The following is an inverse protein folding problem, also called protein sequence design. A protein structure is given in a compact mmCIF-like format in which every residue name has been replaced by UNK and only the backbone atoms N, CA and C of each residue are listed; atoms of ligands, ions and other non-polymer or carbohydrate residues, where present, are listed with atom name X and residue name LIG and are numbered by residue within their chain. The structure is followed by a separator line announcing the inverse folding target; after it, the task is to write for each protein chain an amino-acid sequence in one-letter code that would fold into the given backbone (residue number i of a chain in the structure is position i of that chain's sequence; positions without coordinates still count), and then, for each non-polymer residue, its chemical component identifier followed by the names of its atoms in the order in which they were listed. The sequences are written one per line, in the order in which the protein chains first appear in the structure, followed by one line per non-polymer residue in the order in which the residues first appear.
data_IF_859583872562
#
_entry.id   IF_859583872562
#
_cell.length_a   1.000
_cell.length_b   1.000
_cell.length_c   1.000
_cell.angle_alpha   90.00
_cell.angle_beta   90.00
_cell.angle_gamma   90.00
#
_symmetry.space_group_name_H-M   'P 1'
#
loop_
_entity.id
_entity.type
_entity.pdbx_description
1 polymer ?
#
# COMPACT_ATOMS: atom_id res chain seq x y z
N UNK A 1 -11.86 4.75 -3.44
CA UNK A 1 -11.52 4.13 -4.73
C UNK A 1 -10.15 3.94 -4.96
N UNK A 2 -9.64 2.56 -3.25
CA UNK A 2 -8.23 2.81 -3.90
C UNK A 2 -7.77 1.61 -4.59
N UNK A 3 -6.78 1.69 -5.62
CA UNK A 3 -6.66 0.35 -6.27
C UNK A 3 -4.74 0.33 -5.77
N UNK A 4 -4.64 -1.17 -5.05
CA UNK A 4 -3.13 -1.13 -4.14
C UNK A 4 -2.54 -2.06 -4.70
N UNK A 5 -1.28 -2.34 -4.72
CA UNK A 5 -0.18 -2.59 -5.54
C UNK A 5 1.09 -3.08 -4.64
N UNK A 6 1.24 -3.98 -3.98
CA UNK A 6 2.33 -4.50 -3.09
C UNK A 6 3.06 -5.24 -3.74
N UNK A 7 4.57 -4.84 -4.00
CA UNK A 7 5.74 -5.08 -4.73
C UNK A 7 6.56 -5.78 -3.55
N UNK A 8 6.84 -7.32 -3.76
CA UNK A 8 7.60 -8.17 -2.61
C UNK A 8 9.06 -8.28 -3.32
N UNK A 9 10.02 -9.15 -2.92
CA UNK A 9 10.86 -10.23 -3.33
C UNK A 9 10.79 -11.37 -3.33
N UNK A 10 10.81 -12.33 -3.99
CA UNK A 10 10.53 -13.80 -3.40
C UNK A 10 11.41 -14.35 -2.63
N UNK A 11 11.45 -15.25 -2.06
CA UNK A 11 9.93 -15.88 -1.55
C UNK A 11 9.16 -15.42 -0.57
N UNK A 12 8.08 -15.22 -0.53
CA UNK A 12 7.12 -14.37 0.29
C UNK A 12 5.99 -15.42 0.49
N UNK A 13 5.55 -15.71 2.09
CA UNK A 13 4.58 -16.76 2.20
C UNK A 13 2.97 -15.72 2.13
N UNK A 14 1.76 -16.39 1.42
CA UNK A 14 0.31 -16.24 1.40
C UNK A 14 0.24 -15.43 2.68
N UNK A 15 0.94 -16.17 3.86
CA UNK A 15 0.69 -15.66 4.97
C UNK A 15 0.96 -13.59 5.76
N UNK A 16 2.50 -13.89 4.95
CA UNK A 16 3.06 -12.75 5.03
C UNK A 16 2.49 -11.20 4.40
N UNK A 17 1.75 -11.53 2.67
CA UNK A 17 1.83 -10.92 1.81
C UNK A 17 -0.05 -10.37 2.17
N UNK A 18 -1.25 -11.30 2.83
CA UNK A 18 -1.82 -11.28 3.25
C UNK A 18 -1.87 -9.97 4.82
N UNK A 19 -0.91 -10.38 5.02
CA UNK A 19 -1.29 -9.30 6.92
C UNK A 19 -0.52 -7.57 6.05
N UNK A 20 0.67 -8.06 5.21
CA UNK A 20 0.70 -6.44 4.46
C UNK A 20 -0.83 -5.77 4.13
N UNK A 21 -1.53 -6.53 3.63
CA UNK A 21 -2.38 -5.99 2.68
C UNK A 21 -3.72 -5.83 3.33
N UNK A 22 -4.05 -6.64 4.26
CA UNK A 22 -5.22 -6.41 5.33
C UNK A 22 -4.92 -5.47 6.57
N UNK A 23 -3.20 -5.11 6.53
CA UNK A 23 -3.20 -3.94 7.63
C UNK A 23 -3.51 -2.33 6.40
N UNK A 24 -2.90 -2.70 5.05
CA UNK A 24 -3.32 -1.13 4.76
C UNK A 24 -5.02 -1.34 3.88
N UNK A 25 -5.57 -2.10 4.30
CA UNK A 25 -7.13 -2.11 3.69
C UNK A 25 -7.75 -1.40 4.82
N UNK A 26 -7.43 -1.83 6.22
CA UNK A 26 -7.62 -1.67 7.45
C UNK A 26 -7.15 -0.28 7.84
N UNK A 27 -6.32 0.39 7.31
CA UNK A 27 -5.78 1.36 7.26
C UNK A 27 -6.94 2.70 6.82
N UNK A 28 -6.77 2.57 5.26
CA UNK A 28 -8.03 3.05 4.45
C UNK A 28 -9.23 3.35 4.55
N UNK A 29 -10.05 1.94 5.55
CA UNK A 29 -11.06 2.00 6.00
C UNK A 29 -10.95 2.57 7.11
N UNK A 30 -10.11 2.86 7.69
CA UNK A 30 -10.33 4.19 9.15
C UNK A 30 -10.18 5.51 8.41
N UNK A 31 -9.94 5.68 7.38
CA UNK A 31 -9.68 6.98 6.97
C UNK A 31 -10.99 7.37 5.82
N UNK A 32 -11.90 6.45 6.04
CA UNK A 32 -13.17 6.50 5.18
C UNK A 32 -14.06 5.90 3.89
N UNK A 33 -12.86 5.00 3.60
CA UNK A 33 -12.88 4.01 2.59
C UNK A 33 -13.77 2.87 2.77
N UNK A 34 -14.48 2.48 2.04
CA UNK A 34 -15.84 1.32 2.22
C UNK A 34 -15.26 0.36 2.40
N UNK A 35 -15.58 -0.50 3.39
CA UNK A 35 -14.54 -1.71 3.35
C UNK A 35 -14.95 -2.94 2.28
N UNK A 36 -16.03 -2.85 1.50
CA UNK A 36 -16.18 -3.56 0.27
C UNK A 36 -15.24 -2.61 -0.55
N UNK A 37 -14.87 -1.52 -0.62
CA UNK A 37 -13.79 -1.19 -1.88
C UNK A 37 -12.49 -1.72 -1.90
N UNK A 38 -12.05 -2.77 -2.25
CA UNK A 38 -11.30 -3.77 -2.10
C UNK A 38 -10.23 -4.33 -3.83
N UNK A 39 -10.00 -3.57 -3.92
CA UNK A 39 -9.04 -3.62 -5.30
C UNK A 39 -7.15 -3.52 -4.65
N UNK A 40 -6.85 -5.30 -4.55
CA UNK A 40 -5.65 -5.36 -3.95
C UNK A 40 -4.85 -6.25 -4.91
N UNK A 41 -3.28 -5.80 -5.70
CA UNK A 41 -2.49 -7.02 -6.26
C UNK A 41 -1.28 -7.23 -5.52
N UNK A 42 -0.25 -7.97 -5.95
CA UNK A 42 0.48 -8.35 -5.30
C UNK A 42 1.98 -8.83 -6.85
N UNK A 43 2.43 -7.99 -6.94
CA UNK A 43 3.71 -8.61 -7.97
C UNK A 43 5.09 -8.83 -6.65
N UNK A 44 5.60 -10.10 -7.27
CA UNK A 44 6.78 -10.78 -6.57
C UNK A 44 7.60 -11.05 -7.52
N UNK A 45 8.71 -10.40 -7.17
CA UNK A 45 9.70 -10.32 -8.36
C UNK A 45 10.56 -11.20 -7.68
N UNK A 46 11.94 -11.76 -8.44
CA UNK A 46 13.23 -11.89 -8.00
C UNK A 46 14.03 -10.45 -7.57
N UNK A 47 14.94 -11.27 -6.93
CA UNK A 47 16.36 -10.29 -5.98
C UNK A 47 16.25 -9.18 -7.14
N UNK A 48 16.72 -9.70 -8.47
CA UNK A 48 17.77 -9.16 -9.63
C UNK A 48 16.45 -8.11 -10.38
N UNK A 49 15.00 -8.48 -9.88
CA UNK A 49 13.80 -7.37 -10.74
C UNK A 49 13.52 -6.73 -9.79
N UNK A 50 14.15 -6.58 -8.63
CA UNK A 50 13.50 -5.03 -7.51
C UNK A 50 14.62 -4.56 -6.53
N UNK A 51 15.06 -3.99 -7.07
CA UNK A 51 16.65 -3.28 -6.37
C UNK A 51 16.14 -1.81 -5.52
N UNK A 52 16.59 -1.97 -4.60
CA UNK A 52 16.35 -0.47 -3.19
C UNK A 52 17.35 -0.78 -2.71
N UNK A 53 17.48 0.51 -2.56
CA UNK A 53 18.95 1.09 -1.47
C UNK A 53 18.23 0.59 0.07
N UNK A 54 19.49 -0.07 1.06
CA UNK A 54 19.23 -0.42 2.49
C UNK A 54 19.04 0.80 2.92
N UNK A 55 19.56 1.69 3.02
CA UNK A 55 19.29 2.99 4.22
C UNK A 55 19.15 4.15 4.01
N UNK A 56 18.89 4.26 1.96
CA UNK A 56 18.40 5.79 1.45
C UNK A 56 16.76 5.50 0.95
N UNK A 57 15.90 6.92 1.58
CA UNK A 57 16.87 8.03 2.36
C UNK A 57 15.04 7.23 3.54
N UNK A 58 15.85 8.01 4.54
CA UNK A 58 15.14 7.99 6.27
C UNK A 58 14.46 6.58 6.70
N UNK A 59 15.72 5.92 6.85
CA UNK A 59 15.32 4.57 7.10
C UNK A 59 16.10 4.51 8.76
N UNK A 60 15.43 3.99 9.90
CA UNK A 60 16.02 3.98 11.00
C UNK A 60 16.95 2.13 10.85
N UNK A 61 18.09 1.97 11.18
CA UNK A 61 18.68 0.89 10.76
C UNK A 61 18.46 0.56 8.90
N UNK A 62 18.88 -0.92 8.42
CA UNK A 62 18.83 -1.52 7.20
C UNK A 62 17.17 -2.20 7.04
N UNK A 63 17.09 -2.01 5.87
CA UNK A 63 15.81 -2.61 4.97
C UNK A 63 16.23 -4.01 4.49
N UNK A 64 15.22 -4.70 4.90
CA UNK A 64 16.05 -6.51 4.98
C UNK A 64 15.10 -6.89 3.10
N UNK A 65 15.40 -8.27 3.08
CA UNK A 65 14.73 -8.27 1.94
C UNK A 65 13.06 -8.86 2.20
N UNK A 66 12.77 -8.22 3.59
CA UNK A 66 11.50 -8.20 3.51
C UNK A 66 10.79 -6.65 3.34
N UNK A 67 11.58 -5.86 2.83
CA UNK A 67 10.88 -4.53 2.41
C UNK A 67 9.92 -4.68 1.28
N UNK A 68 9.18 -4.28 1.51
CA UNK A 68 7.53 -4.11 1.05
C UNK A 68 7.27 -2.76 -0.12
N UNK A 69 7.13 -2.45 -1.09
CA UNK A 69 6.50 -1.08 -1.62
C UNK A 69 5.19 -1.63 -1.71
N UNK A 70 4.62 -0.53 -0.75
CA UNK A 70 2.98 -0.48 -1.15
C UNK A 70 2.19 1.56 -2.14
N UNK A 71 1.84 0.75 -3.49
CA UNK A 71 1.53 2.22 -3.55
C UNK A 71 -0.06 2.10 -3.75
N UNK A 72 -0.49 3.36 -3.69
CA UNK A 72 -1.92 3.08 -3.51
C UNK A 72 -2.21 4.43 -4.23
N UNK A 73 -3.24 3.78 -5.22
CA UNK A 73 -3.89 4.96 -6.23
C UNK A 73 -4.99 5.25 -5.80
N UNK A 74 -5.47 5.93 -5.64
CA UNK A 74 -7.23 6.62 -4.88
C UNK A 74 -7.09 8.42 -6.24
N UNK A 75 -8.49 8.72 -5.90
CA UNK A 75 -8.97 9.98 -6.44
C UNK A 75 -8.19 10.92 -5.65
N UNK A 76 -8.16 11.90 -6.09
CA UNK A 76 -7.56 13.34 -6.10
C UNK A 76 -8.69 13.53 -4.66
N UNK A 77 -8.27 14.29 -3.88
CA UNK A 77 -8.95 15.32 -3.00
C UNK A 77 -8.30 14.54 -1.66
N UNK A 78 -7.71 13.95 -1.34
CA UNK A 78 -6.77 13.82 -0.03
C UNK A 78 -6.18 15.21 0.49
N UNK A 79 -6.21 15.12 2.08
CA UNK A 79 -4.87 16.18 2.67
C UNK A 79 -3.64 15.39 2.77
N UNK A 80 -2.85 16.36 3.09
CA UNK A 80 -1.40 15.25 3.75
C UNK A 80 -1.69 15.19 5.25
N UNK A 81 -3.30 16.15 5.71
CA UNK A 81 -3.33 14.95 7.45
C UNK A 81 -3.97 14.10 6.98
N UNK A 82 -4.93 13.62 6.57
CA UNK A 82 -5.20 12.52 5.85
C UNK A 82 -4.50 11.12 5.74
N UNK A 83 -3.15 11.63 4.67
CA UNK A 83 -2.26 10.84 4.39
C UNK A 83 -1.48 10.20 5.51
N UNK A 84 -1.01 11.54 6.24
CA UNK A 84 -0.48 11.52 7.88
C UNK A 84 -1.57 10.22 8.46
N UNK A 85 -2.00 10.34 8.69
CA UNK A 85 -3.69 9.41 10.06
C UNK A 85 -3.20 8.42 8.93
N UNK A 86 -3.71 8.34 7.74
CA UNK A 86 -3.44 6.49 7.52
C UNK A 86 -1.91 5.92 7.33
N UNK A 87 -0.83 6.39 7.36
CA UNK A 87 0.51 6.42 7.58
C UNK A 87 0.74 5.84 9.29
N UNK A 88 -0.32 6.66 9.77
CA UNK A 88 0.10 6.43 11.20
C UNK A 88 -0.61 5.02 11.56
N UNK A 89 -1.41 4.68 10.94
CA UNK A 89 -2.36 3.67 10.97
C UNK A 89 -1.94 2.28 10.58
N UNK A 90 -1.21 2.39 9.46
CA UNK A 90 -0.65 1.48 8.94
C UNK A 90 1.02 1.03 9.49
N UNK A 91 0.97 1.72 10.06
CA UNK A 91 2.67 1.44 11.07
C UNK A 91 2.48 0.38 11.84
N UNK A 92 1.09 0.82 12.62
CA UNK A 92 1.01 0.44 13.99
C UNK A 92 0.53 -1.08 13.56
N UNK A 93 -0.35 -0.95 12.51
CA UNK A 93 -1.02 -2.20 12.42
C UNK A 93 -0.04 -3.55 11.55
N UNK A 94 1.02 -2.84 11.08
CA UNK A 94 2.13 -3.85 10.45
C UNK A 94 2.80 -4.08 11.68
N UNK A 95 3.79 -3.26 13.07
CA UNK A 95 3.91 -3.42 14.16
C UNK A 95 2.75 -4.58 15.06
N UNK A 96 1.84 -5.24 14.75
CA UNK A 96 0.88 -5.44 15.77
C UNK A 96 1.04 -6.74 14.90
N UNK A 97 1.41 -7.02 13.36
CA UNK A 97 1.51 -8.09 13.06
C UNK A 97 2.89 -8.63 13.11
N UNK A 98 3.78 -8.05 13.90
CA UNK A 98 5.29 -8.84 13.99
C UNK A 98 5.87 -8.00 12.53
N UNK A 99 5.74 -7.45 11.70
CA UNK A 99 6.36 -6.72 10.85
C UNK A 99 7.05 -5.09 11.11
N UNK A 100 8.33 -4.64 10.34
CA UNK A 100 9.06 -4.19 10.74
C UNK A 100 8.70 -2.84 9.97
N UNK A 101 7.89 -1.84 10.06
CA UNK A 101 7.45 -0.31 9.22
C UNK A 101 8.58 -0.05 8.95
N UNK A 102 9.92 -0.01 9.29
CA UNK A 102 10.95 0.55 8.70
C UNK A 102 11.31 0.11 6.96
N UNK A 103 10.44 -1.51 6.92
CA UNK A 103 10.67 -2.54 5.71
C UNK A 103 9.37 -1.88 4.83
N UNK A 104 8.72 -0.63 5.11
CA UNK A 104 7.67 -0.60 4.71
C UNK A 104 7.96 1.37 3.43
N UNK A 105 7.47 1.18 2.14
CA UNK A 105 7.84 2.01 1.84
C UNK A 105 6.13 2.40 1.09
N UNK A 106 5.82 3.80 0.82
CA UNK A 106 4.43 3.87 0.84
C UNK A 106 4.43 5.42 -0.25
N UNK A 107 3.82 4.88 -1.46
CA UNK A 107 3.60 5.95 -2.25
C UNK A 107 2.14 5.95 -2.96
N UNK A 108 2.21 7.34 -2.40
CA UNK A 108 0.55 7.50 -3.27
C UNK A 108 0.53 8.22 -4.34
N UNK A 109 -0.57 7.40 -4.93
CA UNK A 109 -0.91 8.31 -6.73
C UNK A 109 -1.87 8.79 -6.76
N UNK A 110 -2.08 9.70 -7.55
CA UNK A 110 -3.59 10.29 -7.35
C UNK A 110 -3.95 10.08 -8.68
N UNK A 111 -5.50 10.45 -9.28
CA UNK A 111 -6.02 10.61 -10.46
C UNK A 111 -7.44 10.84 -10.34
N UNK A 112 -7.42 11.35 -11.35
CA UNK A 112 -9.24 12.28 -11.16
C UNK A 112 -10.33 10.94 -11.23
N UNK A 113 -11.34 11.64 -10.43
CA UNK A 113 -12.83 10.82 -9.88
C UNK A 113 -12.86 10.36 -11.31
N UNK A 114 -13.22 11.08 -12.84
CA UNK A 114 -13.49 10.42 -14.15
C UNK A 114 -13.06 9.09 -14.34
N UNK A 115 -11.55 9.10 -13.94
CA UNK A 115 -11.09 7.94 -14.53
C UNK A 115 -10.95 6.35 -14.52
N UNK A 116 -12.13 6.42 -13.33
CA UNK A 116 -12.41 4.92 -13.08
C UNK A 116 -13.53 4.66 -13.45
N UNK A 117 -13.54 3.65 -14.58
CA UNK A 117 -14.63 2.65 -14.61
C UNK A 117 -14.29 1.56 -14.26
N UNK A 118 -15.37 1.42 -13.52
CA UNK A 118 -15.55 -0.17 -12.43
C UNK A 118 -16.31 -1.03 -13.15
N UNK A 119 -17.00 -1.46 -14.30
CA UNK A 119 -17.40 -2.27 -14.71
C UNK A 119 -18.32 -1.37 -16.01
N UNK A 120 -18.50 -2.65 -16.67
CA UNK A 120 -19.08 -2.12 -18.56
C UNK A 120 -18.57 -0.92 -19.10
N UNK A 121 -17.49 -0.06 -18.60
CA UNK A 121 -17.15 1.05 -19.50
C UNK A 121 -17.56 1.60 -18.70
N UNK A 122 -18.69 2.14 -17.63
CA UNK A 122 -19.61 2.86 -16.99
C UNK A 122 -18.44 3.81 -15.79
N UNK A 123 -18.70 5.35 -15.90
CA UNK A 123 -17.89 6.49 -15.56
C UNK A 123 -18.64 6.53 -14.55
N UNK A 124 -18.37 6.17 -12.82
CA UNK A 124 -19.70 6.19 -11.83
C UNK A 124 -19.70 7.68 -11.56
N UNK A 125 -18.52 8.42 -11.64
CA UNK A 125 -18.47 9.67 -10.76
C UNK A 125 -18.49 11.07 -12.37
N UNK A 126 -19.39 11.14 -12.73
CA UNK A 126 -19.32 11.78 -13.80
C UNK A 126 -20.79 12.57 -13.53
#
# INVERSE_FOLDING_TARGET
MPLVTLTVRKPKSPEFKGKVLDAVHASLVSTGVPDTDKFQRVLELDADDFRFDSSYPDVAGARTDDFVLIEILWSVGRSVKVKKKLLAELMDRLRMAGLDPENAMVVFKETSWENWAFAGGRILHT
#
